data_IF_468204956302
#
_entry.id   IF_468204956302
#
_cell.length_a   1.000
_cell.length_b   1.000
_cell.length_c   1.000
_cell.angle_alpha   90.00
_cell.angle_beta   90.00
_cell.angle_gamma   90.00
#
_symmetry.space_group_name_H-M   'P 1'
#
loop_
_entity.id
_entity.type
_entity.pdbx_description
1 polymer ?
#
# COMPACT_ATOMS: atom_id res chain seq x y z
N UNK A 1 88.06 -32.58 -0.15
CA UNK A 1 86.87 -33.45 0.01
C UNK A 1 85.95 -33.33 0.67
N UNK A 2 84.82 -32.92 -0.08
CA UNK A 2 83.36 -32.94 0.49
C UNK A 2 83.15 -32.37 1.89
N UNK A 3 81.78 -31.71 2.09
CA UNK A 3 80.71 -31.42 1.13
C UNK A 3 79.83 -30.21 1.80
N UNK A 4 79.81 -29.17 1.13
CA UNK A 4 79.02 -28.33 0.97
C UNK A 4 77.33 -28.84 1.26
N UNK A 5 76.88 -27.97 1.86
CA UNK A 5 74.90 -28.12 2.18
C UNK A 5 74.70 -27.09 3.35
N UNK A 6 74.81 -25.61 3.76
CA UNK A 6 73.74 -24.58 4.67
C UNK A 6 72.71 -24.77 3.78
N UNK A 7 71.57 -25.45 3.92
CA UNK A 7 70.03 -25.05 3.69
C UNK A 7 69.56 -24.47 4.37
N UNK A 8 69.46 -22.62 3.65
CA UNK A 8 68.66 -21.70 4.49
C UNK A 8 67.60 -22.05 4.09
N UNK A 9 66.50 -22.70 4.30
CA UNK A 9 64.84 -22.65 4.08
C UNK A 9 64.37 -20.91 4.54
N UNK A 10 64.25 -20.42 3.44
CA UNK A 10 63.14 -18.97 3.41
C UNK A 10 62.00 -19.47 3.69
N UNK A 11 61.52 -19.38 4.75
CA UNK A 11 59.84 -20.01 4.83
C UNK A 11 59.41 -18.21 3.83
N UNK A 12 58.95 -18.44 3.12
CA UNK A 12 58.02 -16.96 2.67
C UNK A 12 56.69 -17.32 2.75
N UNK A 13 56.11 -16.68 3.96
CA UNK A 13 54.98 -16.91 4.45
C UNK A 13 54.23 -15.84 3.79
N UNK A 14 53.51 -16.45 2.52
CA UNK A 14 52.53 -15.28 1.87
C UNK A 14 51.71 -15.21 2.51
N UNK A 15 51.32 -14.09 3.48
CA UNK A 15 50.35 -13.91 4.35
C UNK A 15 49.07 -13.01 2.82
N UNK A 16 48.69 -13.76 2.33
CA UNK A 16 47.51 -13.72 1.51
C UNK A 16 46.43 -12.68 2.11
N UNK A 17 46.57 -11.25 2.59
CA UNK A 17 45.76 -10.64 2.87
C UNK A 17 44.67 -10.41 1.91
N UNK A 18 43.30 -11.99 2.21
CA UNK A 18 42.26 -10.94 1.92
C UNK A 18 41.23 -10.02 2.38
N UNK A 19 41.58 -8.77 1.57
CA UNK A 19 40.88 -7.79 1.78
C UNK A 19 39.31 -8.57 1.74
N UNK A 20 38.90 -8.64 3.02
CA UNK A 20 37.85 -8.47 3.40
C UNK A 20 36.79 -7.30 3.27
N UNK A 21 36.20 -7.05 2.29
CA UNK A 21 35.22 -5.85 2.00
C UNK A 21 34.26 -6.12 2.52
N UNK A 22 34.50 -5.57 3.79
CA UNK A 22 32.85 -5.44 4.46
C UNK A 22 31.98 -5.34 3.41
N UNK A 23 31.20 -6.89 3.43
CA UNK A 23 29.63 -6.40 2.19
C UNK A 23 28.29 -5.48 2.92
N UNK A 24 28.60 -4.43 2.40
CA UNK A 24 27.39 -3.59 3.05
C UNK A 24 26.59 -4.04 3.53
N UNK A 25 25.82 -4.10 4.40
CA UNK A 25 24.60 -4.24 4.73
C UNK A 25 22.91 -3.72 4.38
N UNK A 26 22.32 -4.42 3.42
CA UNK A 26 21.24 -3.88 3.13
C UNK A 26 19.73 -4.22 3.84
N UNK A 27 19.60 -2.97 4.40
CA UNK A 27 18.16 -2.67 4.83
C UNK A 27 17.33 -2.73 3.99
N UNK A 28 15.90 -3.39 3.98
CA UNK A 28 14.78 -3.74 3.10
C UNK A 28 13.52 -3.18 3.85
N UNK A 29 12.87 -2.55 3.41
CA UNK A 29 11.41 -1.38 3.73
C UNK A 29 10.80 -1.82 3.41
N UNK A 30 9.26 -2.03 3.59
CA UNK A 30 8.12 -2.25 2.99
C UNK A 30 6.91 -1.45 3.66
N UNK A 31 6.10 -1.11 1.89
CA UNK A 31 4.82 0.15 1.96
C UNK A 31 4.22 -0.75 1.59
N UNK A 32 2.85 -0.95 1.97
CA UNK A 32 1.62 -1.18 1.10
C UNK A 32 0.05 -0.57 1.27
N UNK A 33 -0.57 -0.95 0.64
CA UNK A 33 -1.84 -1.11 0.56
C UNK A 33 -3.06 -1.92 0.82
N UNK A 34 -3.90 -1.63 1.46
CA UNK A 34 -5.27 -3.07 1.39
C UNK A 34 -6.22 -2.30 1.65
N UNK A 35 -7.51 -2.38 0.35
CA UNK A 35 -9.05 -2.23 0.48
C UNK A 35 -9.26 -3.53 1.44
N UNK A 36 -9.81 -2.67 2.60
CA UNK A 36 -10.30 -3.70 3.46
C UNK A 36 -11.86 -3.90 3.40
N UNK A 37 -12.57 -3.60 2.16
CA UNK A 37 -13.82 -4.12 2.15
C UNK A 37 -14.65 -3.89 3.26
N UNK A 38 -15.12 -2.85 2.66
CA UNK A 38 -16.10 -2.31 4.27
C UNK A 38 -16.06 -2.87 5.54
N UNK A 39 -14.85 -2.74 6.41
CA UNK A 39 -14.61 -2.38 7.58
C UNK A 39 -15.73 -1.98 8.48
N UNK A 40 -16.97 -2.26 9.00
CA UNK A 40 -17.87 -1.39 9.71
C UNK A 40 -17.60 -2.04 11.25
N UNK A 41 -17.83 -1.73 12.49
CA UNK A 41 -18.53 -2.19 13.49
C UNK A 41 -19.54 -2.86 13.26
N UNK A 42 -20.92 -2.94 14.39
CA UNK A 42 -22.08 -3.61 14.96
C UNK A 42 -22.63 -2.73 15.47
N UNK A 43 -22.32 -1.26 15.31
CA UNK A 43 -23.25 -0.81 16.05
C UNK A 43 -23.71 0.70 15.35
N UNK A 44 -24.97 0.40 14.94
CA UNK A 44 -26.03 1.65 14.07
C UNK A 44 -25.24 2.97 14.83
N UNK A 45 -24.78 4.10 13.86
CA UNK A 45 -24.68 5.21 13.67
C UNK A 45 -25.77 5.98 13.44
N UNK A 46 -26.76 6.34 14.22
CA UNK A 46 -27.68 7.31 13.32
C UNK A 46 -27.70 8.66 12.38
N UNK A 47 -26.26 9.16 12.49
CA UNK A 47 -25.89 10.05 11.91
C UNK A 47 -25.26 9.77 10.02
N UNK A 48 -25.14 8.11 10.10
CA UNK A 48 -24.33 7.26 8.91
C UNK A 48 -25.12 6.57 8.30
N UNK A 49 -26.56 6.50 7.65
CA UNK A 49 -26.57 5.81 7.07
C UNK A 49 -26.49 4.40 6.32
N UNK A 50 -24.61 4.43 5.99
CA UNK A 50 -23.98 3.70 5.09
C UNK A 50 -23.50 2.68 5.83
N UNK A 51 -24.14 2.71 6.96
CA UNK A 51 -23.57 1.39 8.59
C UNK A 51 -25.27 1.20 8.57
N UNK A 52 -26.20 1.32 8.26
CA UNK A 52 -27.48 0.61 8.28
C UNK A 52 -27.47 -0.76 7.47
N UNK A 53 -26.49 -1.56 6.64
CA UNK A 53 -26.81 -2.19 6.33
C UNK A 53 -25.89 -3.78 6.70
N UNK A 54 -24.68 -2.77 7.90
CA UNK A 54 -23.42 -3.76 8.09
C UNK A 54 -24.25 -3.63 10.29
N UNK A 55 -25.46 -3.73 10.41
CA UNK A 55 -26.01 -4.25 11.87
C UNK A 55 -26.31 -5.23 12.11
N UNK A 56 -26.82 -6.13 13.22
CA UNK A 56 -27.61 -7.21 13.49
C UNK A 56 -28.64 -7.70 12.86
N UNK A 57 -29.47 -5.75 12.61
CA UNK A 57 -30.61 -5.92 12.71
C UNK A 57 -30.51 -5.66 10.60
N UNK A 58 -29.33 -5.37 10.33
CA UNK A 58 -29.52 -4.99 8.79
C UNK A 58 -29.42 -6.09 7.70
N UNK A 59 -29.11 -5.16 6.49
CA UNK A 59 -29.39 -6.37 5.25
C UNK A 59 -27.78 -8.12 4.98
N UNK A 60 -27.05 -7.60 6.09
CA UNK A 60 -26.22 -8.50 5.97
C UNK A 60 -25.64 -9.10 7.40
N UNK A 61 -26.59 -8.55 8.09
CA UNK A 61 -27.17 -9.64 9.78
C UNK A 61 -25.35 -9.32 9.98
N UNK A 62 -24.60 -8.37 10.10
CA UNK A 62 -23.79 -8.18 10.87
C UNK A 62 -23.19 -7.97 12.27
N UNK A 63 -23.35 -9.32 12.73
CA UNK A 63 -23.21 -9.93 14.11
C UNK A 63 -21.54 -9.89 14.30
N UNK A 64 -21.79 -9.52 15.85
CA UNK A 64 -20.31 -9.44 16.81
C UNK A 64 -19.38 -10.47 16.33
N UNK A 65 -19.91 -11.97 15.62
CA UNK A 65 -19.47 -12.76 15.63
C UNK A 65 -18.49 -13.08 14.06
N UNK A 66 -19.57 -12.13 13.32
CA UNK A 66 -19.21 -11.67 11.46
C UNK A 66 -18.27 -10.66 11.78
N UNK A 67 -18.03 -9.86 12.54
CA UNK A 67 -17.12 -8.70 12.55
C UNK A 67 -16.01 -9.10 12.93
N UNK A 68 -15.80 -9.52 13.96
CA UNK A 68 -14.31 -10.60 14.99
C UNK A 68 -13.75 -11.58 13.71
N UNK A 69 -14.22 -12.14 13.30
CA UNK A 69 -13.80 -13.11 11.61
C UNK A 69 -13.68 -12.02 11.03
N UNK A 70 -13.79 -11.34 10.23
CA UNK A 70 -13.73 -9.96 9.54
C UNK A 70 -12.07 -9.77 9.60
N UNK A 71 -12.30 -9.10 11.08
CA UNK A 71 -10.91 -8.81 11.86
C UNK A 71 -10.03 -9.52 11.82
N UNK A 72 -9.87 -10.88 12.43
CA UNK A 72 -9.11 -12.02 12.35
C UNK A 72 -8.41 -12.32 10.59
N UNK A 73 -9.80 -12.13 9.80
CA UNK A 73 -8.91 -12.54 8.74
C UNK A 73 -7.89 -11.69 8.00
N UNK A 74 -8.11 -10.10 7.88
CA UNK A 74 -7.74 -8.94 7.58
C UNK A 74 -6.24 -8.91 8.54
N UNK A 75 -6.51 -9.16 10.15
CA UNK A 75 -5.01 -9.58 10.44
C UNK A 75 -4.56 -10.54 9.90
N UNK A 76 -4.85 -11.85 9.45
CA UNK A 76 -3.74 -12.68 9.10
C UNK A 76 -3.21 -12.44 7.80
N UNK A 77 -4.08 -11.01 7.51
CA UNK A 77 -3.51 -10.89 5.95
C UNK A 77 -1.96 -9.99 6.18
N UNK A 78 -2.81 -8.92 6.82
CA UNK A 78 -1.43 -7.86 7.40
C UNK A 78 -0.03 -8.41 7.65
N UNK A 79 -0.55 -9.82 8.87
CA UNK A 79 0.60 -10.26 9.39
C UNK A 79 1.48 -10.91 8.53
N UNK A 80 1.20 -10.90 7.09
CA UNK A 80 2.04 -12.45 6.65
C UNK A 80 2.89 -10.77 5.32
N UNK A 81 2.20 -9.89 5.24
CA UNK A 81 2.45 -8.92 4.10
C UNK A 81 4.08 -8.06 4.17
N UNK A 82 4.82 -8.71 3.33
CA UNK A 82 6.07 -8.50 2.97
C UNK A 82 7.16 -9.36 3.75
N UNK A 83 6.62 -9.97 4.58
CA UNK A 83 7.55 -10.79 5.46
C UNK A 83 8.66 -11.62 4.91
N UNK A 84 8.57 -12.42 3.31
CA UNK A 84 9.64 -12.76 2.77
C UNK A 84 10.74 -11.77 2.73
N UNK A 85 10.61 -10.78 2.31
CA UNK A 85 11.90 -9.94 2.27
C UNK A 85 11.94 -8.80 3.32
N UNK A 86 10.77 -8.46 4.46
CA UNK A 86 10.63 -7.65 5.70
C UNK A 86 10.81 -8.69 6.78
N UNK A 87 11.28 -8.78 7.90
CA UNK A 87 10.57 -9.87 8.39
C UNK A 87 9.78 -9.07 9.56
N UNK A 88 10.13 -7.49 9.82
CA UNK A 88 9.35 -6.86 10.64
C UNK A 88 7.61 -6.41 10.34
N UNK A 89 7.76 -7.10 8.53
CA UNK A 89 6.25 -6.63 7.91
C UNK A 89 6.43 -4.49 7.35
N UNK A 90 5.37 -4.52 6.68
CA UNK A 90 5.52 -3.40 6.47
C UNK A 90 5.61 -1.74 7.28
N UNK A 91 6.40 -0.74 7.19
CA UNK A 91 6.94 0.49 7.66
C UNK A 91 5.59 1.42 7.93
N UNK A 92 4.59 0.78 6.69
CA UNK A 92 3.57 2.01 6.86
C UNK A 92 2.34 1.09 5.84
N UNK A 93 1.27 0.96 6.18
CA UNK A 93 0.05 0.29 5.36
C UNK A 93 -1.38 1.52 4.88
N UNK A 94 -1.18 2.04 3.41
CA UNK A 94 -2.17 2.78 3.49
C UNK A 94 -3.81 1.46 3.03
N UNK A 95 -4.99 2.33 3.64
CA UNK A 95 -6.00 1.18 3.77
C UNK A 95 -7.05 2.31 3.44
N UNK A 96 -8.17 1.91 2.65
CA UNK A 96 -9.89 1.87 2.35
C UNK A 96 -10.34 1.19 2.91
N UNK A 97 -11.82 1.92 3.22
CA UNK A 97 -13.48 1.45 3.37
C UNK A 97 -13.34 1.39 5.00
N UNK A 98 -12.51 2.16 5.65
CA UNK A 98 -13.00 2.23 7.13
C UNK A 98 -14.11 2.83 7.21
N UNK A 99 -14.84 2.28 8.14
CA UNK A 99 -15.95 3.20 9.01
C UNK A 99 -15.26 4.23 9.86
N UNK A 100 -14.01 3.75 10.48
CA UNK A 100 -14.00 4.76 11.89
C UNK A 100 -12.82 4.35 12.55
N UNK A 101 -12.10 5.09 13.65
CA UNK A 101 -10.80 4.75 14.03
C UNK A 101 -11.41 3.90 15.00
N UNK A 102 -12.42 3.42 15.97
CA UNK A 102 -12.97 2.21 16.56
C UNK A 102 -12.46 1.03 15.68
N UNK A 103 -12.73 0.78 14.43
CA UNK A 103 -12.61 -0.78 13.89
C UNK A 103 -11.10 -0.57 13.42
N UNK A 104 -10.08 0.30 13.45
CA UNK A 104 -8.96 0.33 14.05
C UNK A 104 -8.30 0.22 14.95
N UNK A 105 -8.59 0.50 15.98
CA UNK A 105 -8.71 -0.18 17.38
C UNK A 105 -8.67 -1.46 17.38
N UNK A 106 -9.26 -1.79 16.94
CA UNK A 106 -9.72 -3.05 17.13
C UNK A 106 -9.27 -4.20 16.21
N UNK A 107 -8.76 -3.83 15.20
CA UNK A 107 -7.93 -4.80 14.11
C UNK A 107 -6.15 -4.28 14.87
N UNK A 108 -5.61 -3.26 15.13
CA UNK A 108 -4.63 -3.60 15.55
C UNK A 108 -4.54 -4.52 17.36
N UNK A 109 -5.57 -4.17 17.53
CA UNK A 109 -5.64 -5.13 18.69
C UNK A 109 -5.63 -6.84 18.72
N UNK A 110 -5.61 -7.34 16.78
CA UNK A 110 -6.35 -8.34 17.12
C UNK A 110 -5.30 -9.40 16.73
N UNK A 111 -5.03 -10.67 17.16
CA UNK A 111 -4.12 -11.33 16.70
C UNK A 111 -4.03 -11.85 14.91
N UNK A 112 -3.66 -12.04 14.44
CA UNK A 112 -2.11 -11.90 14.87
C UNK A 112 -1.12 -10.73 14.90
N UNK A 113 -1.87 -9.93 14.56
CA UNK A 113 -1.44 -8.26 14.43
C UNK A 113 -0.71 -7.45 16.02
N UNK A 114 -1.44 -7.99 16.28
CA UNK A 114 -1.04 -7.30 18.23
C UNK A 114 -0.21 -6.84 18.88
N UNK A 115 0.66 -7.65 18.20
CA UNK A 115 2.23 -7.97 19.10
C UNK A 115 3.30 -7.11 17.79
N UNK A 116 2.71 -6.26 16.63
CA UNK A 116 3.35 -5.14 15.98
C UNK A 116 3.97 -4.09 16.54
N UNK A 117 2.50 -3.27 17.29
CA UNK A 117 2.26 -1.94 17.91
C UNK A 117 2.05 -1.48 16.29
N UNK A 118 1.33 -1.62 15.52
CA UNK A 118 1.23 -0.63 14.73
C UNK A 118 -0.20 0.48 15.11
N UNK A 119 0.93 1.81 14.83
CA UNK A 119 -0.05 3.15 15.34
C UNK A 119 -1.27 3.82 13.88
N UNK A 120 -2.34 4.15 14.41
CA UNK A 120 -3.49 4.10 13.51
C UNK A 120 -3.50 6.04 13.02
N UNK A 121 -3.56 6.60 12.11
CA UNK A 121 -3.64 7.51 11.66
C UNK A 121 -5.06 7.65 10.89
N UNK A 122 -6.15 7.96 11.59
CA UNK A 122 -7.65 8.37 10.37
C UNK A 122 -8.40 9.51 11.03
N UNK A 123 -8.89 10.31 9.95
CA UNK A 123 -9.59 11.31 9.75
C UNK A 123 -10.92 11.16 9.39
N UNK A 124 -11.85 11.42 9.69
CA UNK A 124 -13.03 11.22 9.48
C UNK A 124 -13.39 12.22 7.69
N UNK A 125 -13.88 11.41 6.66
CA UNK A 125 -14.38 12.30 5.55
C UNK A 125 -15.85 12.59 4.95
N UNK A 126 -15.92 13.50 4.25
CA UNK A 126 -17.76 13.68 3.82
C UNK A 126 -18.50 12.34 3.03
N UNK A 127 -17.65 11.47 3.03
CA UNK A 127 -17.93 10.32 2.25
C UNK A 127 -19.98 9.89 2.68
N UNK A 128 -20.53 9.78 1.32
CA UNK A 128 -21.93 9.25 1.56
C UNK A 128 -21.97 8.23 2.24
N UNK A 129 -21.18 6.98 1.91
CA UNK A 129 -20.98 6.20 2.67
C UNK A 129 -20.40 5.61 4.19
N UNK A 130 -19.58 7.01 4.58
CA UNK A 130 -19.47 6.97 5.62
C UNK A 130 -18.14 6.04 5.99
N UNK A 131 -17.31 5.64 4.93
CA UNK A 131 -15.99 5.22 4.99
C UNK A 131 -14.89 6.38 4.76
N UNK A 132 -14.19 5.63 5.22
CA UNK A 132 -12.69 6.53 4.98
C UNK A 132 -11.49 5.81 4.28
N UNK A 133 -10.29 6.58 4.33
CA UNK A 133 -8.55 6.10 3.66
C UNK A 133 -8.16 6.55 5.18
N UNK A 134 -7.48 5.59 5.49
CA UNK A 134 -6.55 5.62 6.74
C UNK A 134 -5.10 5.24 6.32
N UNK A 135 -3.99 5.06 7.44
CA UNK A 135 -2.68 4.16 7.36
C UNK A 135 -2.35 3.49 8.93
N UNK A 136 -1.88 2.59 8.86
CA UNK A 136 -1.38 2.10 9.71
C UNK A 136 0.19 2.10 9.78
N UNK A 137 1.17 2.53 10.85
CA UNK A 137 2.51 2.44 10.96
C UNK A 137 2.92 1.78 11.29
N UNK A 138 4.10 0.97 11.47
CA UNK A 138 5.04 0.71 12.36
C UNK A 138 6.41 1.57 13.42
N UNK A 139 6.20 2.38 14.53
CA UNK A 139 6.97 3.16 14.96
C UNK A 139 8.08 2.90 15.02
N UNK A 140 8.28 1.39 14.63
CA UNK A 140 10.08 0.78 14.74
C UNK A 140 10.72 1.34 13.46
N UNK A 141 9.80 1.40 12.53
CA UNK A 141 10.83 1.45 11.10
C UNK A 141 10.29 3.01 10.39
N UNK A 142 8.88 3.27 10.82
CA UNK A 142 8.49 4.84 10.51
C UNK A 142 8.28 5.96 11.08
N UNK A 143 9.00 6.74 11.82
CA UNK A 143 8.49 8.37 12.44
C UNK A 143 7.71 9.32 11.66
N UNK A 144 6.45 9.05 12.11
CA UNK A 144 5.57 9.65 11.98
C UNK A 144 6.20 11.66 12.09
N UNK A 145 5.52 12.40 11.12
CA UNK A 145 5.78 14.03 11.47
C UNK A 145 4.72 14.42 11.28
N UNK A 146 3.73 14.40 10.17
CA UNK A 146 2.56 15.43 10.23
C UNK A 146 1.64 14.10 9.44
N UNK A 147 0.28 14.10 9.12
CA UNK A 147 -0.86 13.85 8.71
C UNK A 147 -1.44 14.61 8.62
N UNK A 148 -2.51 14.71 7.37
CA UNK A 148 -4.17 15.88 6.87
C UNK A 148 -4.35 15.19 5.96
N UNK A 149 -5.04 15.41 5.55
CA UNK A 149 -6.49 15.18 4.51
C UNK A 149 -6.57 16.57 3.69
N UNK A 150 -6.38 16.26 2.32
CA UNK A 150 -7.14 17.03 1.38
C UNK A 150 -8.51 16.97 0.63
N UNK A 151 -9.55 17.61 0.80
CA UNK A 151 -10.83 17.48 0.37
C UNK A 151 -11.10 16.99 -1.22
N UNK A 152 -11.58 16.58 -1.54
CA UNK A 152 -12.52 16.04 -2.54
C UNK A 152 -13.56 17.55 -3.00
N UNK A 153 -12.69 18.46 -3.42
CA UNK A 153 -13.75 19.61 -3.22
C UNK A 153 -13.84 20.32 -5.12
N UNK A 154 -14.37 19.59 -5.64
CA UNK A 154 -14.50 19.46 -7.46
C UNK A 154 -15.72 20.73 -7.37
N UNK A 155 -15.04 21.97 -8.00
CA UNK A 155 -15.77 23.50 -8.27
C UNK A 155 -17.29 23.19 -9.07
N UNK A 156 -17.28 22.29 -9.96
CA UNK A 156 -18.71 22.50 -10.71
C UNK A 156 -19.60 21.14 -9.77
N UNK A 157 -18.99 20.28 -8.89
CA UNK A 157 -19.57 19.64 -7.75
C UNK A 157 -19.91 19.99 -6.26
N UNK A 158 -20.09 21.49 -6.25
CA UNK A 158 -19.93 21.74 -4.87
C UNK A 158 -20.56 20.64 -3.57
N UNK A 159 -21.48 19.84 -4.03
CA UNK A 159 -22.49 19.12 -2.88
C UNK A 159 -21.93 17.86 -3.39
N UNK A 160 -20.97 17.23 -4.54
CA UNK A 160 -20.50 15.74 -4.41
C UNK A 160 -19.74 15.39 -2.95
N UNK A 161 -20.11 14.77 -2.57
CA UNK A 161 -19.55 13.89 -1.09
C UNK A 161 -18.70 12.15 -1.09
N UNK A 162 -17.81 12.56 -1.11
CA UNK A 162 -16.62 11.41 -1.49
C UNK A 162 -15.42 11.19 -0.51
N UNK A 163 -14.74 10.35 -0.31
CA UNK A 163 -13.62 10.28 0.31
C UNK A 163 -12.56 11.49 0.58
N UNK A 164 -11.89 11.91 1.09
CA UNK A 164 -10.51 12.90 0.90
C UNK A 164 -9.37 11.63 1.00
N UNK A 165 -8.48 12.68 0.28
CA UNK A 165 -7.09 11.98 -0.11
C UNK A 165 -6.16 12.61 1.62
N UNK A 166 -5.66 11.08 2.05
CA UNK A 166 -4.81 11.33 3.08
C UNK A 166 -3.48 11.44 2.50
N UNK A 167 -2.63 12.34 3.37
CA UNK A 167 -1.19 12.74 2.97
C UNK A 167 -0.45 12.64 4.78
N UNK A 168 -0.02 11.40 4.52
CA UNK A 168 0.95 11.02 5.26
C UNK A 168 2.81 11.08 5.54
N UNK A 169 3.43 12.40 5.90
CA UNK A 169 5.00 12.52 6.10
C UNK A 169 5.29 12.55 7.54
N UNK A 170 6.48 11.62 7.18
CA UNK A 170 7.40 11.07 8.29
C UNK A 170 9.03 10.70 7.51
N UNK A 171 9.71 9.73 8.54
CA UNK A 171 10.78 9.25 8.20
C UNK A 171 10.78 7.91 8.02
N UNK A 172 11.56 7.53 6.85
CA UNK A 172 11.88 5.91 6.67
C UNK A 172 13.14 5.83 6.59
N UNK A 173 13.66 4.59 7.41
CA UNK A 173 15.46 4.65 6.63
C UNK A 173 16.06 5.98 6.87
N UNK A 174 15.59 6.87 7.78
CA UNK A 174 16.41 8.06 7.60
C UNK A 174 15.89 9.24 7.08
N UNK A 175 15.20 8.65 6.29
CA UNK A 175 15.16 9.98 4.93
C UNK A 175 13.64 10.64 4.77
N UNK A 176 13.01 11.69 4.81
CA UNK A 176 11.98 12.32 4.10
C UNK A 176 11.33 11.10 3.61
N UNK A 177 9.77 10.90 3.83
CA UNK A 177 9.11 9.56 3.36
C UNK A 177 7.58 10.29 3.62
N UNK A 178 6.97 10.07 2.10
CA UNK A 178 5.45 10.80 2.48
C UNK A 178 4.56 9.43 1.10
N UNK A 179 3.46 9.10 1.95
CA UNK A 179 2.37 8.42 1.48
C UNK A 179 1.33 9.14 1.50
N UNK A 180 0.74 9.33 0.18
CA UNK A 180 -0.72 9.73 -0.13
C UNK A 180 -1.53 8.49 -0.36
N UNK A 181 -2.30 8.16 0.59
CA UNK A 181 -3.44 6.93 0.53
C UNK A 181 -4.82 7.40 0.26
N UNK A 182 -5.08 7.21 -1.17
CA UNK A 182 -6.07 7.27 -2.11
C UNK A 182 -7.31 6.16 -2.08
N UNK A 183 -8.92 6.61 -2.43
CA UNK A 183 -9.67 5.68 -2.37
C UNK A 183 -11.27 6.52 -3.58
N UNK A 184 -10.23 6.20 -4.83
CA UNK A 184 -11.04 7.61 -5.86
C UNK A 184 -12.34 7.08 -5.98
N UNK A 185 -13.36 8.15 -6.47
CA UNK A 185 -14.76 7.50 -7.16
C UNK A 185 -14.70 6.22 -7.61
N UNK A 186 -16.01 5.45 -7.43
CA UNK A 186 -15.85 4.26 -8.03
C UNK A 186 -16.16 4.25 -9.58
N UNK A 187 -16.36 3.55 -10.33
CA UNK A 187 -16.80 3.74 -11.82
C UNK A 187 -18.28 3.10 -11.95
N UNK A 188 -19.06 3.55 -10.84
CA UNK A 188 -20.38 3.55 -10.80
C UNK A 188 -20.92 4.51 -11.99
N UNK A 189 -21.96 4.73 -12.65
CA UNK A 189 -22.38 4.85 -14.03
C UNK A 189 -21.48 5.16 -15.26
N UNK A 190 -20.44 4.26 -15.20
CA UNK A 190 -19.37 3.62 -16.32
C UNK A 190 -18.24 4.60 -16.94
N UNK A 191 -18.68 5.52 -18.00
CA UNK A 191 -17.16 6.13 -18.41
C UNK A 191 -17.78 7.87 -17.71
N UNK A 192 -18.98 7.89 -17.91
CA UNK A 192 -19.70 9.06 -17.00
C UNK A 192 -18.91 9.54 -15.94
N UNK A 193 -17.99 8.60 -15.05
CA UNK A 193 -17.69 8.83 -13.69
C UNK A 193 -15.91 9.14 -14.00
N UNK A 194 -15.08 8.75 -15.37
CA UNK A 194 -14.22 9.40 -15.39
C UNK A 194 -13.64 10.33 -15.07
N UNK A 195 -14.43 11.42 -15.15
CA UNK A 195 -14.15 12.58 -14.52
C UNK A 195 -13.65 12.90 -13.49
N UNK A 196 -14.39 12.47 -12.27
CA UNK A 196 -14.37 12.53 -11.20
C UNK A 196 -12.66 11.71 -10.60
N UNK A 197 -12.35 10.79 -11.11
CA UNK A 197 -10.65 9.89 -10.75
C UNK A 197 -9.97 10.89 -11.64
N UNK A 198 -9.83 11.91 -12.49
CA UNK A 198 -8.91 12.30 -13.25
C UNK A 198 -9.14 13.70 -12.21
N UNK A 199 -9.99 14.16 -11.92
CA UNK A 199 -10.12 15.09 -10.26
C UNK A 199 -9.48 14.62 -9.16
N UNK A 200 -9.81 14.28 -9.06
CA UNK A 200 -9.15 13.44 -7.87
C UNK A 200 -7.38 12.94 -7.88
N UNK A 201 -6.89 12.61 -8.90
CA UNK A 201 -5.81 12.65 -9.54
C UNK A 201 -4.97 13.86 -9.41
N UNK A 202 -5.74 14.73 -9.84
CA UNK A 202 -5.01 16.12 -10.17
C UNK A 202 -5.11 16.70 -8.58
N UNK A 203 -5.95 16.57 -7.67
CA UNK A 203 -5.27 16.82 -5.90
C UNK A 203 -3.95 16.09 -5.89
N UNK A 204 -3.88 14.69 -6.06
CA UNK A 204 -2.74 14.10 -6.15
C UNK A 204 -1.32 14.69 -6.24
N UNK A 205 -1.66 14.93 -7.17
CA UNK A 205 -0.78 15.42 -8.56
C UNK A 205 -0.06 17.00 -7.74
N UNK A 206 -1.18 17.54 -7.33
CA UNK A 206 -0.72 18.88 -6.55
C UNK A 206 -0.10 18.75 -5.11
N UNK A 207 -0.35 17.67 -4.51
CA UNK A 207 -0.32 17.75 -3.52
C UNK A 207 1.54 16.82 -3.58
N UNK A 208 1.88 16.16 -4.59
CA UNK A 208 2.96 15.53 -4.51
C UNK A 208 4.03 16.66 -5.43
N UNK A 209 3.70 17.61 -6.08
CA UNK A 209 4.52 18.52 -6.86
C UNK A 209 4.80 19.86 -5.06
N UNK A 210 3.97 20.09 -4.75
CA UNK A 210 3.69 20.83 -3.68
C UNK A 210 4.58 20.58 -2.53
N UNK A 211 4.88 18.92 -2.38
CA UNK A 211 5.88 18.26 -1.96
C UNK A 211 7.46 18.53 -2.15
N UNK A 212 7.57 18.48 -3.61
CA UNK A 212 9.13 18.48 -3.97
C UNK A 212 9.09 19.65 -4.39
N UNK A 213 8.48 20.82 -4.43
CA UNK A 213 8.51 22.15 -4.65
C UNK A 213 9.27 22.62 -2.96
N UNK A 214 8.92 21.78 -1.84
CA UNK A 214 9.96 22.06 -0.38
C UNK A 214 11.20 21.13 -0.44
N UNK A 215 11.11 20.08 -1.08
CA UNK A 215 12.06 19.48 -0.79
C UNK A 215 12.29 18.62 -2.11
N UNK A 216 12.96 18.69 -2.98
CA UNK A 216 13.31 18.11 -4.10
C UNK A 216 13.48 16.98 -3.64
N UNK A 217 14.68 16.25 -2.89
CA UNK A 217 14.54 14.57 -2.25
C UNK A 217 13.55 14.16 -1.50
N UNK A 218 12.63 14.53 -1.01
CA UNK A 218 11.55 13.87 -0.32
C UNK A 218 11.34 12.94 -1.24
N UNK A 219 11.07 11.80 -0.73
CA UNK A 219 10.29 10.58 -1.45
C UNK A 219 8.80 10.40 -1.07
N UNK A 220 8.30 10.49 -2.46
CA UNK A 220 6.98 10.32 -2.35
C UNK A 220 6.62 9.25 -2.82
N UNK A 221 5.26 8.30 -2.22
CA UNK A 221 4.33 6.70 -2.64
C UNK A 221 3.28 7.44 -2.58
N UNK A 222 2.51 7.28 -3.51
CA UNK A 222 1.31 7.00 -3.84
C UNK A 222 0.48 5.67 -3.92
N UNK A 223 -0.35 5.44 -3.03
CA UNK A 223 -0.96 4.30 -3.01
C UNK A 223 -2.71 4.54 -3.17
N UNK A 224 -3.22 3.75 -2.97
CA UNK A 224 -4.86 3.16 -3.37
C UNK A 224 -5.80 2.24 -3.91
N UNK A 225 -6.87 2.23 -3.47
CA UNK A 225 -7.81 1.81 -4.86
C UNK A 225 -7.81 3.26 -5.74
N UNK A 226 -7.62 3.39 -6.99
CA UNK A 226 -7.60 4.39 -7.69
C UNK A 226 -8.77 4.14 -8.72
N UNK A 227 -9.50 3.31 -8.90
CA UNK A 227 -10.39 2.48 -9.39
C UNK A 227 -10.38 3.05 -10.35
N UNK A 228 -9.01 2.56 -11.27
CA UNK A 228 -8.79 2.77 -12.38
C UNK A 228 -7.46 1.76 -12.46
N UNK A 229 -7.20 1.75 -13.63
CA UNK A 229 -6.24 0.70 -14.50
C UNK A 229 -4.95 1.78 -14.57
N UNK A 230 -3.78 1.21 -14.60
CA UNK A 230 -2.77 2.16 -14.74
C UNK A 230 -2.61 2.81 -15.79
N UNK A 231 -2.98 2.43 -16.87
CA UNK A 231 -2.93 2.94 -18.13
C UNK A 231 -4.00 4.12 -18.50
N UNK A 232 -5.29 4.27 -17.37
CA UNK A 232 -6.36 5.32 -17.60
C UNK A 232 -5.60 6.34 -17.52
N UNK A 233 -6.63 7.72 -18.23
CA UNK A 233 -6.07 8.96 -18.05
C UNK A 233 -5.92 9.65 -16.54
N UNK A 234 -6.56 9.21 -15.28
CA UNK A 234 -6.57 9.96 -14.62
C UNK A 234 -5.17 8.91 -13.80
N UNK A 235 -4.46 8.34 -14.11
CA UNK A 235 -3.23 7.71 -13.65
C UNK A 235 -1.90 8.25 -14.80
N UNK A 236 -2.32 7.79 -15.68
CA UNK A 236 -1.23 8.07 -16.51
C UNK A 236 -1.16 9.45 -17.20
N UNK A 237 -1.75 10.15 -17.37
CA UNK A 237 -1.94 11.80 -18.54
C UNK A 237 -1.90 12.44 -17.08
N UNK A 238 -3.24 12.84 -16.06
CA UNK A 238 -3.73 14.03 -15.05
C UNK A 238 -2.43 13.71 -14.38
N UNK A 239 -1.77 12.33 -13.48
CA UNK A 239 -1.00 12.44 -12.76
C UNK A 239 0.34 11.89 -13.23
N UNK A 240 0.35 11.44 -14.34
CA UNK A 240 1.05 11.46 -15.42
C UNK A 240 2.46 10.14 -15.16
N UNK A 241 2.26 9.27 -14.23
CA UNK A 241 2.52 8.64 -14.00
C UNK A 241 3.10 7.29 -15.40
N UNK A 242 4.44 7.05 -15.49
CA UNK A 242 5.15 6.44 -15.95
C UNK A 242 5.20 5.22 -16.25
N UNK A 243 4.99 3.86 -16.98
CA UNK A 243 5.47 2.95 -16.95
C UNK A 243 6.85 2.04 -17.16
N UNK A 244 7.54 3.19 -17.86
CA UNK A 244 9.00 3.04 -18.36
C UNK A 244 9.65 3.83 -17.01
N UNK A 245 10.52 3.31 -16.48
CA UNK A 245 11.71 4.18 -15.72
C UNK A 245 12.37 5.29 -16.15
N UNK A 246 12.45 4.89 -17.73
CA UNK A 246 13.48 5.74 -18.49
C UNK A 246 13.07 6.94 -18.97
N UNK A 247 11.21 7.09 -19.35
CA UNK A 247 10.70 8.32 -19.20
C UNK A 247 10.25 8.85 -18.04
N UNK A 248 10.77 8.77 -16.85
CA UNK A 248 9.98 9.08 -15.53
C UNK A 248 11.04 10.57 -15.74
N UNK A 249 11.07 11.68 -15.43
CA UNK A 249 11.34 13.13 -15.27
C UNK A 249 12.12 12.64 -13.25
N UNK A 250 13.02 13.60 -13.46
CA UNK A 250 13.50 13.75 -12.05
C UNK A 250 12.51 13.88 -10.77
N UNK A 251 11.31 14.96 -11.05
CA UNK A 251 10.31 15.42 -10.18
C UNK A 251 9.01 14.34 -10.58
N UNK A 252 8.66 13.47 -11.77
CA UNK A 252 7.75 12.99 -12.44
C UNK A 252 7.42 11.38 -11.48
N UNK A 253 6.65 10.73 -12.05
CA UNK A 253 6.05 9.36 -11.23
C UNK A 253 6.58 8.55 -12.17
N UNK A 254 6.59 7.40 -11.45
CA UNK A 254 6.66 5.79 -12.21
C UNK A 254 5.58 4.81 -11.44
N UNK A 255 5.11 4.58 -12.01
CA UNK A 255 3.78 3.50 -11.80
C UNK A 255 4.66 1.80 -11.68
N UNK A 256 4.92 1.68 -10.13
CA UNK A 256 5.16 0.61 -9.93
C UNK A 256 4.77 -0.60 -9.86
N UNK A 257 3.72 -0.97 -10.03
CA UNK A 257 2.67 -1.58 -10.43
C UNK A 257 1.81 -2.12 -11.92
N UNK A 258 2.32 -0.88 -13.12
CA UNK A 258 1.95 -1.38 -14.20
C UNK A 258 2.51 -2.79 -14.39
N UNK A 259 3.85 -2.49 -14.64
CA UNK A 259 4.38 -3.94 -15.22
C UNK A 259 3.39 -5.38 -14.97
N UNK A 260 2.80 -5.17 -13.77
CA UNK A 260 2.25 -6.72 -12.94
C UNK A 260 1.42 -6.81 -13.93
N UNK A 261 0.23 -5.41 -14.26
CA UNK A 261 -0.76 -5.50 -14.98
C UNK A 261 -0.59 -6.06 -16.28
N UNK A 262 0.35 -5.72 -16.77
CA UNK A 262 0.71 -6.08 -18.13
C UNK A 262 0.92 -7.91 -18.48
N UNK A 263 1.41 -8.63 -17.13
CA UNK A 263 1.77 -10.09 -17.11
C UNK A 263 0.06 -10.09 -16.84
N UNK A 264 -0.94 -10.11 -16.50
CA UNK A 264 -2.04 -10.33 -16.46
C UNK A 264 -2.53 -10.32 -14.84
N UNK A 265 -1.44 -10.10 -13.77
CA UNK A 265 -1.80 -9.76 -12.90
C UNK A 265 -2.38 -8.55 -12.26
N UNK A 266 -3.90 -8.79 -11.79
CA UNK A 266 -4.60 -7.38 -11.32
C UNK A 266 -4.57 -7.99 -9.37
N UNK A 267 -5.66 -6.90 -8.90
CA UNK A 267 -5.69 -6.63 -7.28
C UNK A 267 -7.05 -7.06 -7.25
N UNK A 268 -8.25 -6.47 -8.36
CA UNK A 268 -9.53 -7.60 -8.30
C UNK A 268 -9.82 -8.19 -9.23
N UNK A 269 -10.89 -9.05 -9.15
CA UNK A 269 -11.87 -9.20 -10.34
C UNK A 269 -13.21 -8.87 -10.34
N UNK A 270 -13.59 -8.21 -11.42
CA UNK A 270 -14.96 -7.84 -11.98
C UNK A 270 -15.25 -8.46 -13.12
N UNK A 271 -16.58 -8.72 -13.54
CA UNK A 271 -17.22 -9.10 -14.71
C UNK A 271 -16.06 -10.45 -15.67
N UNK A 272 -15.31 -11.20 -14.40
CA UNK A 272 -14.00 -12.21 -14.99
C UNK A 272 -12.84 -11.23 -16.32
N UNK A 273 -12.51 -9.92 -15.73
CA UNK A 273 -11.35 -9.45 -16.05
C UNK A 273 -10.51 -9.46 -14.43
N UNK A 274 -9.66 -9.24 -15.10
CA UNK A 274 -8.59 -8.51 -13.57
C UNK A 274 -8.30 -7.25 -13.76
N UNK A 275 -8.28 -6.32 -12.74
CA UNK A 275 -7.97 -4.86 -12.90
C UNK A 275 -6.72 -4.82 -11.69
N UNK A 276 -6.15 -3.40 -12.04
CA UNK A 276 -5.01 -3.34 -11.00
C UNK A 276 -5.88 -2.06 -10.49
N UNK A 277 -6.42 -2.09 -9.77
CA UNK A 277 -6.87 -0.57 -9.63
C UNK A 277 -6.09 -0.25 -7.61
N UNK A 278 -5.49 -1.41 -7.25
CA UNK A 278 -4.64 -0.76 -6.31
C UNK A 278 -3.44 -0.56 -6.60
N UNK A 279 -3.02 0.80 -6.43
CA UNK A 279 -1.56 0.73 -7.70
C UNK A 279 -0.77 1.32 -6.29
N UNK A 280 0.34 1.41 -6.70
CA UNK A 280 2.02 1.48 -6.14
C UNK A 280 2.46 2.56 -7.29
N UNK A 281 2.87 4.00 -6.54
CA UNK A 281 3.01 4.69 -7.67
C UNK A 281 4.38 5.74 -7.10
N UNK A 282 5.57 5.56 -7.13
CA UNK A 282 6.46 6.27 -6.92
C UNK A 282 6.91 7.54 -7.52
N UNK A 283 7.37 8.35 -6.63
CA UNK A 283 8.80 9.45 -7.15
C UNK A 283 9.94 9.28 -7.77
N UNK A 284 10.39 9.95 -8.76
CA UNK A 284 11.31 9.51 -10.17
C UNK A 284 12.39 9.51 -8.76
N UNK A 285 12.82 10.06 -7.64
CA UNK A 285 14.01 10.14 -6.81
C UNK A 285 13.85 9.00 -5.87
N UNK A 286 12.93 8.12 -5.86
CA UNK A 286 12.88 6.61 -5.47
C UNK A 286 13.75 5.57 -6.52
N UNK A 287 13.85 6.31 -7.85
CA UNK A 287 14.41 5.25 -8.80
C UNK A 287 15.90 5.42 -8.77
N UNK A 288 16.68 4.16 -9.15
CA UNK A 288 17.71 4.12 -9.80
C UNK A 288 18.50 2.81 -8.47
N UNK A 289 19.85 3.17 -9.04
CA UNK A 289 20.71 1.77 -8.54
C UNK A 289 21.35 2.59 -7.06
N UNK A 290 21.60 3.48 -6.78
CA UNK A 290 22.39 3.65 -6.00
C UNK A 290 22.25 3.81 -4.50
N UNK A 291 22.27 2.90 -3.83
CA UNK A 291 21.74 2.71 -2.43
C UNK A 291 22.02 3.30 -1.52
N UNK A 292 22.73 3.76 -1.58
CA UNK A 292 23.50 5.50 -0.51
C UNK A 292 22.13 5.64 0.24
N UNK A 293 21.25 6.15 -0.76
CA UNK A 293 19.72 6.52 -0.17
C UNK A 293 18.55 5.66 -0.64
N UNK A 294 17.69 5.57 0.44
CA UNK A 294 16.35 4.69 -0.03
C UNK A 294 15.70 4.91 -1.93
N UNK A 295 15.78 3.62 -2.19
CA UNK A 295 15.62 3.32 -3.73
C UNK A 295 14.48 1.82 -3.74
N UNK A 296 13.81 2.21 -4.80
CA UNK A 296 12.50 1.27 -5.06
C UNK A 296 13.55 -0.11 -5.54
N UNK A 297 13.05 -1.61 -5.00
CA UNK A 297 13.55 -2.67 -5.77
C UNK A 297 12.35 -2.83 -6.44
N UNK A 298 11.54 -3.40 -6.01
CA UNK A 298 10.33 -4.39 -6.52
C UNK A 298 9.04 -3.91 -6.08
N UNK A 299 7.88 -4.71 -6.76
CA UNK A 299 6.53 -4.04 -6.36
C UNK A 299 5.89 -5.85 -6.23
N UNK A 300 4.89 -5.76 -5.64
CA UNK A 300 3.85 -6.93 -5.77
C UNK A 300 2.47 -6.99 -5.21
N UNK A 301 1.64 -7.83 -6.29
CA UNK A 301 0.09 -7.84 -5.46
C UNK A 301 0.45 -9.27 -4.93
N UNK A 302 -0.14 -8.82 -3.51
CA UNK A 302 -0.03 -10.12 -2.80
C UNK A 302 -0.93 -11.10 -2.98
N UNK A 303 -1.07 -11.70 -3.62
CA UNK A 303 -1.48 -12.89 -3.94
C UNK A 303 -1.53 -14.44 -3.38
N UNK A 304 -1.62 -14.51 -2.57
CA UNK A 304 -1.72 -16.08 -1.84
C UNK A 304 -2.98 -16.85 -1.97
N UNK A 305 -2.54 -18.57 -2.46
CA UNK A 305 -3.77 -19.22 -2.91
C UNK A 305 -4.89 -19.10 -1.40
N UNK A 306 -4.45 -18.74 -0.19
CA UNK A 306 -5.54 -18.32 1.01
C UNK A 306 -7.15 -17.54 1.11
N UNK A 307 -6.19 -16.37 -0.33
CA UNK A 307 -7.06 -15.08 -0.52
C UNK A 307 -7.85 -15.33 -1.63
N UNK A 308 -8.11 -16.51 -2.60
CA UNK A 308 -8.85 -16.50 -3.47
C UNK A 308 -10.37 -18.18 -2.97
N UNK A 309 -11.06 -17.64 -3.85
CA UNK A 309 -12.22 -18.50 -3.88
C UNK A 309 -11.57 -19.63 -4.58
N UNK A 310 -11.74 -20.45 -3.52
CA UNK A 310 -11.40 -22.43 -4.60
C UNK A 310 -12.93 -23.32 -5.19
N UNK A 311 -13.85 -22.77 -5.51
CA UNK A 311 -15.36 -23.21 -5.60
C UNK A 311 -16.28 -22.16 -6.31
N UNK A 312 -17.04 -23.06 -6.78
CA UNK A 312 -18.15 -21.89 -7.56
C UNK A 312 -18.11 -21.46 -8.65
N UNK A 313 -18.99 -20.22 -8.76
CA UNK A 313 -18.85 -19.40 -10.22
C UNK A 313 -17.66 -18.46 -10.21
N UNK A 314 -17.37 -18.00 -8.86
CA UNK A 314 -16.32 -17.21 -8.43
C UNK A 314 -14.77 -17.98 -7.97
N UNK A 315 -14.94 -18.79 -8.64
CA UNK A 315 -13.37 -19.46 -8.28
C UNK A 315 -12.27 -18.94 -9.01
N UNK A 316 -11.12 -18.68 -8.27
CA UNK A 316 -10.08 -17.79 -8.28
C UNK A 316 -9.89 -16.87 -8.66
N UNK A 317 -11.22 -15.68 -7.68
CA UNK A 317 -11.39 -14.37 -7.52
C UNK A 317 -10.77 -14.72 -6.03
N UNK A 318 -10.42 -12.84 -5.66
CA UNK A 318 -10.55 -12.77 -4.46
C UNK A 318 -11.81 -13.10 -3.75
N UNK A 319 -11.40 -13.64 -2.45
CA UNK A 319 -12.20 -14.51 -1.60
C UNK A 319 -12.93 -13.62 -0.91
N UNK A 320 -14.20 -12.73 -0.87
CA UNK A 320 -14.45 -11.39 -0.84
C UNK A 320 -15.51 -12.14 0.29
N UNK A 321 -16.21 -10.67 1.42
CA UNK A 321 -16.47 -10.49 2.58
C UNK A 321 -17.74 -11.72 2.40
N UNK A 322 -18.74 -11.33 1.22
CA UNK A 322 -19.88 -11.06 1.01
C UNK A 322 -20.27 -11.81 -0.53
N UNK A 323 -20.80 -12.36 -0.47
CA UNK A 323 -21.69 -12.82 -1.95
C UNK A 323 -23.06 -12.66 -2.16
N UNK A 324 -23.62 -11.45 -2.82
CA UNK A 324 -24.92 -10.86 -2.57
C UNK A 324 -24.95 -10.67 -0.92
N UNK A 325 -26.30 -11.39 -0.15
CA UNK A 325 -26.09 -11.26 1.54
C UNK A 325 -25.67 -12.04 1.85
N UNK A 326 -24.79 -13.21 1.20
CA UNK A 326 -24.34 -14.80 1.89
C UNK A 326 -22.90 -14.10 2.11
N UNK A 327 -22.78 -13.87 3.43
CA UNK A 327 -21.55 -14.02 3.91
C UNK A 327 -20.41 -15.66 3.73
N UNK A 328 -19.84 -15.07 3.01
CA UNK A 328 -18.63 -15.96 2.78
C UNK A 328 -17.54 -16.23 3.88
N UNK A 329 -17.20 -15.81 4.76
CA UNK A 329 -15.97 -15.19 5.91
C UNK A 329 -14.88 -15.19 4.73
N UNK A 330 -15.00 -14.19 4.05
CA UNK A 330 -13.45 -14.23 3.37
C UNK A 330 -12.93 -12.51 3.86
N UNK A 331 -12.04 -12.30 2.78
CA UNK A 331 -10.70 -11.06 3.45
C UNK A 331 -11.49 -9.99 2.89
N UNK A 332 -11.03 -9.83 1.32
CA UNK A 332 -11.36 -8.39 1.12
C UNK A 332 -11.70 -8.87 -0.56
N UNK A 333 -12.31 -8.24 -1.28
CA UNK A 333 -12.82 -8.55 -2.92
C UNK A 333 -11.57 -7.51 -3.63
N UNK A 334 -10.12 -7.11 -2.91
CA UNK A 334 -9.29 -6.74 -2.98
C UNK A 334 -8.05 -7.76 -2.92
N UNK A 335 -6.89 -7.77 -3.22
CA UNK A 335 -5.63 -8.22 -2.89
C UNK A 335 -4.87 -7.41 -2.74
N UNK A 336 -4.07 -7.06 -1.65
CA UNK A 336 -3.14 -6.24 -0.97
C UNK A 336 -1.98 -5.61 -1.96
N UNK A 337 -1.33 -4.52 -2.33
CA UNK A 337 -0.25 -4.23 -2.91
C UNK A 337 0.93 -4.22 -2.09
N UNK A 338 2.11 -3.86 -2.51
CA UNK A 338 2.90 -3.74 -1.66
C UNK A 338 4.29 -2.83 -3.02
N UNK A 339 5.19 -1.98 -2.34
CA UNK A 339 6.48 -1.68 -2.58
C UNK A 339 7.57 -2.49 -1.94
N UNK A 340 8.48 -2.24 -2.42
CA UNK A 340 10.09 -2.32 -1.20
C UNK A 340 10.83 -1.68 -1.85
N UNK A 341 11.93 -1.07 -0.82
CA UNK A 341 12.68 -0.26 -1.04
C UNK A 341 14.24 -1.04 -0.12
N UNK A 342 15.48 -0.41 -0.77
CA UNK A 342 16.67 -0.79 -0.22
C UNK A 342 17.18 0.41 -0.11
N UNK A 343 18.05 0.40 1.16
CA UNK A 343 18.86 1.30 1.50
C UNK A 343 20.57 0.37 1.86
N UNK A 344 21.60 0.82 1.81
CA UNK A 344 22.76 0.48 2.44
C UNK A 344 22.33 0.81 4.04
N UNK A 345 22.66 0.27 5.16
CA UNK A 345 22.49 0.37 6.07
C UNK A 345 24.25 0.76 7.03
N UNK A 346 24.25 2.05 7.43
CA UNK A 346 25.52 2.65 8.12
C UNK A 346 25.39 2.05 9.23
#
# INVERSE_FOLDING_TARGET
>A
MNKRLLIFTLFITCVYTTSLFAQDRLGVYAAAFYNLENLWDTVDDPNNEGDDDFTPEGKYEWTQTKYEQKLQNIAKVISQLGRDYCPAGPAIIGISEVENRKVLEDLTKTAPISGTGYEIIHFESPDHRGIDVAALYNPKLFKLIDARTYPFNKPDMPHYKTRDILLVSGILAGEPFHLIVNHWPSRYGGSASSPLREFAASIVKHIGDSIHAQNPEAKVLIVGDLNDDPFNKSCSEVLGAKKNIKEVKPDGYYNATWKLYDQGIGSLCYQNQWNLFDQQIISGNLIGKDRSTLKFWKSEVFNRPFLLQKEGKYKGYPLRTFSGTTFQNGFSDHLPTLTYFVKVMK
#
